data_IF_749112540953
#
_entry.id   IF_749112540953
#
_cell.length_a   1.000
_cell.length_b   1.000
_cell.length_c   1.000
_cell.angle_alpha   90.00
_cell.angle_beta   90.00
_cell.angle_gamma   90.00
#
_symmetry.space_group_name_H-M   'P 1'
#
loop_
_entity.id
_entity.type
_entity.pdbx_description
1 polymer ?
#
# COMPACT_ATOMS: atom_id res chain seq x y z
N UNK A 1 5.54 -8.41 20.43
CA UNK A 1 4.87 -7.90 19.04
C UNK A 1 5.11 -8.28 17.99
N UNK A 2 4.02 -8.44 17.13
CA UNK A 2 4.40 -8.54 15.71
C UNK A 2 5.41 -7.74 15.27
N UNK A 3 6.24 -8.09 14.29
CA UNK A 3 7.29 -7.46 13.57
C UNK A 3 6.57 -6.50 12.28
N UNK A 4 6.54 -4.90 12.64
CA UNK A 4 5.74 -4.06 11.70
C UNK A 4 6.04 -4.52 10.36
N UNK A 5 5.00 -4.38 9.59
CA UNK A 5 5.00 -4.40 7.93
C UNK A 5 5.09 -2.77 7.35
N UNK A 6 6.31 -2.97 6.41
CA UNK A 6 6.42 -2.17 5.47
C UNK A 6 6.05 -2.68 3.93
N UNK A 7 5.18 -1.91 3.56
CA UNK A 7 4.57 -2.19 2.53
C UNK A 7 5.81 -0.94 1.44
N UNK A 8 6.98 -1.26 0.87
CA UNK A 8 7.26 0.03 0.11
C UNK A 8 8.12 -0.33 -1.04
N UNK A 9 8.51 0.45 -2.26
CA UNK A 9 8.85 0.55 -3.19
C UNK A 9 8.70 1.92 -4.12
N UNK A 10 8.66 1.46 -5.17
CA UNK A 10 8.78 2.77 -6.41
C UNK A 10 7.11 2.64 -6.58
N UNK A 11 6.65 3.84 -7.04
CA UNK A 11 5.06 3.80 -7.43
C UNK A 11 4.92 2.41 -8.27
N UNK A 12 5.68 2.90 -9.52
CA UNK A 12 5.42 2.04 -10.94
C UNK A 12 6.89 1.54 -11.17
N UNK A 13 6.95 0.81 -11.80
CA UNK A 13 7.55 -0.18 -12.90
C UNK A 13 8.45 0.58 -13.60
N UNK A 14 9.77 1.61 -13.44
CA UNK A 14 9.84 2.25 -14.74
C UNK A 14 11.14 1.68 -15.28
N UNK A 15 11.84 1.12 -14.79
CA UNK A 15 13.13 -0.12 -15.40
C UNK A 15 13.59 -1.23 -14.09
N UNK A 16 14.07 -2.19 -14.76
CA UNK A 16 14.79 -3.14 -13.76
C UNK A 16 16.09 -2.67 -12.70
N UNK A 17 16.62 -1.55 -13.23
CA UNK A 17 17.74 -1.03 -12.32
C UNK A 17 16.82 -0.49 -11.19
N UNK A 18 16.47 0.56 -11.40
CA UNK A 18 15.89 1.49 -10.63
C UNK A 18 14.68 0.63 -10.01
N UNK A 19 14.27 -0.53 -9.94
CA UNK A 19 13.11 -1.59 -9.09
C UNK A 19 14.08 -2.74 -8.17
N UNK A 20 15.62 -2.82 -8.52
CA UNK A 20 16.24 -3.91 -8.24
C UNK A 20 17.46 -3.12 -7.12
N UNK A 21 18.08 -1.59 -7.17
CA UNK A 21 17.98 -0.72 -6.29
C UNK A 21 18.03 -0.65 -5.34
N UNK A 22 16.52 -0.53 -5.66
CA UNK A 22 15.01 -0.09 -4.25
C UNK A 22 14.85 -1.06 -3.71
N UNK A 23 14.85 -2.00 -3.80
CA UNK A 23 14.27 -3.75 -3.55
C UNK A 23 15.88 -4.07 -2.27
N UNK A 24 16.88 -4.14 -3.17
CA UNK A 24 18.00 -4.20 -2.64
C UNK A 24 18.24 -3.01 -1.17
N UNK A 25 17.94 -1.92 -1.00
CA UNK A 25 18.40 -1.01 -0.36
C UNK A 25 17.25 -0.98 0.94
N UNK A 26 16.01 -1.30 0.53
CA UNK A 26 14.87 -1.23 1.57
C UNK A 26 14.90 -3.11 2.22
N UNK A 27 15.62 -4.43 1.80
CA UNK A 27 15.77 -5.41 2.01
C UNK A 27 16.81 -5.30 3.12
N UNK A 28 18.20 -4.24 3.23
CA UNK A 28 18.89 -4.06 4.20
C UNK A 28 18.44 -2.99 4.76
N UNK A 29 18.18 -2.30 5.13
CA UNK A 29 17.39 -1.83 6.31
C UNK A 29 16.26 -2.22 6.87
N UNK A 30 15.28 -2.74 6.59
CA UNK A 30 14.37 -3.38 7.53
C UNK A 30 14.63 -4.32 8.04
N UNK A 31 15.59 -5.88 7.30
CA UNK A 31 16.75 -6.51 8.13
C UNK A 31 16.83 -6.20 9.13
N UNK A 32 17.99 -5.80 9.11
CA UNK A 32 18.53 -4.52 10.47
C UNK A 32 17.58 -4.23 11.83
N UNK A 33 16.53 -3.72 10.75
CA UNK A 33 14.91 -3.08 12.06
C UNK A 33 14.26 -4.19 12.58
N UNK A 34 14.42 -5.06 12.32
CA UNK A 34 13.23 -6.33 12.10
C UNK A 34 12.08 -5.98 11.63
N UNK A 35 11.82 -5.23 10.76
CA UNK A 35 10.60 -4.61 10.00
C UNK A 35 10.33 -5.81 8.67
N UNK A 36 9.17 -6.45 8.56
CA UNK A 36 8.80 -7.28 7.19
C UNK A 36 8.75 -6.67 5.93
N UNK A 37 9.19 -6.77 5.21
CA UNK A 37 9.06 -5.97 4.22
C UNK A 37 8.36 -6.85 3.25
N UNK A 38 7.14 -6.24 2.34
CA UNK A 38 6.49 -6.11 1.08
C UNK A 38 7.07 -5.38 0.28
N UNK A 39 7.92 -5.97 -0.81
CA UNK A 39 8.31 -5.16 -1.80
C UNK A 39 7.23 -4.64 -2.98
N UNK A 40 6.84 -3.81 -2.91
CA UNK A 40 5.71 -3.01 -4.03
C UNK A 40 6.23 -2.46 -5.62
N UNK A 41 5.58 -2.95 -6.22
CA UNK A 41 5.88 -1.62 -7.57
C UNK A 41 4.42 -1.97 -8.38
N UNK A 42 4.23 -1.20 -9.06
CA UNK A 42 3.24 -1.59 -9.83
C UNK A 42 3.66 -1.88 -11.31
N UNK A 43 2.72 -2.88 -11.92
CA UNK A 43 3.02 -2.94 -13.63
C UNK A 43 2.34 -1.65 -14.48
N UNK A 44 0.81 -1.58 -14.13
CA UNK A 44 0.90 -0.58 -14.88
C UNK A 44 -0.16 0.73 -13.85
N UNK A 45 0.06 2.02 -14.28
CA UNK A 45 -0.88 3.00 -13.59
C UNK A 45 -2.01 3.47 -14.54
N UNK A 46 -3.64 2.40 -14.39
CA UNK A 46 -4.57 2.91 -15.01
C UNK A 46 -5.59 3.94 -14.87
N UNK A 47 -5.03 4.33 -14.09
CA UNK A 47 -5.92 5.95 -13.85
C UNK A 47 -5.34 6.92 -13.77
N UNK A 48 -4.26 7.16 -15.00
CA UNK A 48 -3.94 8.28 -14.65
C UNK A 48 -4.28 9.52 -15.28
N UNK A 49 -4.35 10.87 -15.09
CA UNK A 49 -5.33 11.90 -15.24
C UNK A 49 -5.02 12.47 -16.62
N UNK A 50 -4.04 11.84 -17.54
CA UNK A 50 -3.59 12.24 -18.96
C UNK A 50 -3.25 10.85 -19.77
N UNK A 51 -3.95 10.74 -21.15
CA UNK A 51 -3.54 9.11 -21.88
C UNK A 51 -2.16 9.22 -22.17
N UNK A 52 -1.34 10.58 -22.39
CA UNK A 52 -0.22 10.91 -22.42
C UNK A 52 1.04 10.40 -21.54
N UNK A 53 0.63 10.27 -20.35
CA UNK A 53 1.15 9.95 -18.93
C UNK A 53 1.79 8.17 -18.59
N UNK A 54 2.78 8.27 -18.57
CA UNK A 54 3.84 6.80 -18.21
C UNK A 54 2.81 5.75 -17.31
N UNK A 55 2.88 4.85 -17.82
CA UNK A 55 1.32 3.76 -17.24
C UNK A 55 2.57 2.90 -16.21
N UNK A 56 3.60 2.15 -17.00
CA UNK A 56 4.00 1.24 -16.75
C UNK A 56 4.71 0.44 -17.79
N UNK A 57 5.81 -1.01 -17.50
CA UNK A 57 5.78 -2.03 -18.22
C UNK A 57 4.48 -2.58 -19.10
N UNK A 58 3.30 -2.80 -18.48
CA UNK A 58 2.47 -3.94 -18.78
C UNK A 58 2.47 -5.04 -17.82
N UNK A 59 1.36 -5.81 -17.75
CA UNK A 59 1.34 -7.17 -16.56
C UNK A 59 1.93 -7.89 -16.85
N UNK A 60 2.54 -8.38 -18.12
CA UNK A 60 3.06 -9.79 -18.57
C UNK A 60 4.71 -9.21 -18.00
N UNK A 61 5.35 -8.23 -18.30
CA UNK A 61 6.57 -7.79 -18.36
C UNK A 61 6.85 -7.30 -17.05
N UNK A 62 5.54 -6.50 -16.28
CA UNK A 62 5.58 -6.36 -15.13
C UNK A 62 5.72 -7.40 -14.17
N UNK A 63 5.27 -8.67 -13.92
CA UNK A 63 4.94 -9.91 -13.40
C UNK A 63 6.22 -10.50 -13.44
N UNK A 64 6.93 -10.66 -14.36
CA UNK A 64 8.12 -10.94 -14.70
C UNK A 64 9.36 -10.02 -14.02
N UNK A 65 9.29 -9.05 -13.98
CA UNK A 65 10.60 -8.30 -12.91
C UNK A 65 9.92 -8.69 -11.40
N UNK A 66 8.93 -8.48 -11.44
CA UNK A 66 8.57 -8.69 -9.65
C UNK A 66 8.73 -10.07 -9.34
N UNK A 67 8.65 -11.03 -10.01
CA UNK A 67 8.93 -12.23 -9.83
C UNK A 67 10.97 -12.82 -9.75
N UNK A 68 11.36 -11.68 -10.66
CA UNK A 68 12.92 -11.99 -10.74
C UNK A 68 13.31 -11.53 -9.39
N UNK A 69 12.66 -10.21 -8.68
CA UNK A 69 12.77 -9.25 -7.70
C UNK A 69 12.52 -10.06 -6.47
N UNK A 70 11.55 -10.88 -6.37
CA UNK A 70 11.08 -12.24 -5.51
C UNK A 70 12.18 -13.30 -5.42
N UNK A 71 12.75 -13.77 -6.34
CA UNK A 71 13.54 -14.97 -6.56
C UNK A 71 14.53 -14.30 -6.22
N UNK A 72 15.24 -13.06 -6.31
CA UNK A 72 16.82 -12.73 -6.27
C UNK A 72 16.75 -12.36 -4.31
N UNK A 73 16.28 -11.11 -4.69
CA UNK A 73 15.69 -10.75 -3.05
C UNK A 73 15.34 -11.65 -1.76
N UNK A 74 14.96 -13.11 -1.83
CA UNK A 74 13.84 -13.55 -1.24
C UNK A 74 12.71 -13.05 -0.36
N UNK A 75 11.99 -11.61 -0.88
CA UNK A 75 11.37 -10.33 -0.21
C UNK A 75 9.93 -10.95 -0.83
N UNK A 76 8.94 -10.65 0.04
CA UNK A 76 7.33 -10.96 -0.63
C UNK A 76 7.06 -9.98 -1.37
N UNK A 77 6.08 -9.86 -2.62
CA UNK A 77 6.11 -8.96 -3.40
C UNK A 77 4.26 -8.09 -3.27
N UNK A 78 4.54 -6.98 -3.53
CA UNK A 78 3.14 -6.74 -3.94
C UNK A 78 2.78 -5.78 -5.41
N UNK A 79 1.63 -6.17 -5.63
CA UNK A 79 1.28 -5.04 -7.12
C UNK A 79 -0.20 -4.79 -7.01
N UNK A 80 -0.67 -3.70 -7.53
CA UNK A 80 -2.31 -3.97 -7.50
C UNK A 80 -2.55 -4.04 -9.08
N UNK A 81 -4.10 -4.12 -9.13
CA UNK A 81 -4.65 -5.01 -10.33
C UNK A 81 -6.08 -3.96 -10.48
N UNK A 82 -6.43 -3.89 -11.89
CA UNK A 82 -7.01 -2.82 -12.47
C UNK A 82 -8.48 -3.41 -12.79
N UNK A 83 -8.21 -4.91 -13.63
CA UNK A 83 -9.22 -5.56 -14.16
C UNK A 83 -9.28 -6.90 -13.39
N UNK A 84 -10.27 -7.19 -13.85
CA UNK A 84 -10.46 -8.80 -13.21
C UNK A 84 -10.12 -9.71 -13.76
N UNK A 85 -9.91 -9.97 -15.07
CA UNK A 85 -8.94 -10.67 -15.49
C UNK A 85 -7.27 -10.57 -15.22
N UNK A 86 -6.74 -9.75 -14.76
CA UNK A 86 -5.31 -9.48 -14.02
C UNK A 86 -4.94 -10.71 -12.77
N UNK A 87 -6.31 -10.93 -11.67
CA UNK A 87 -5.92 -11.47 -10.73
C UNK A 87 -5.29 -12.77 -10.48
N UNK A 88 -5.74 -13.90 -11.53
CA UNK A 88 -5.52 -14.99 -12.02
C UNK A 88 -3.75 -14.80 -11.85
N UNK A 89 -3.28 -14.52 -13.13
CA UNK A 89 -2.12 -14.10 -13.57
C UNK A 89 -0.97 -13.63 -12.33
N UNK A 90 -1.60 -12.73 -11.57
CA UNK A 90 -1.38 -11.50 -10.88
C UNK A 90 -0.90 -12.25 -8.85
N UNK A 91 -1.77 -13.66 -8.72
CA UNK A 91 -1.44 -14.30 -7.62
C UNK A 91 -0.70 -15.20 -8.28
N UNK A 92 -0.18 -15.79 -9.01
CA UNK A 92 0.66 -16.66 -9.72
C UNK A 92 2.32 -16.25 -9.01
N UNK A 93 2.46 -14.56 -8.98
CA UNK A 93 3.51 -14.07 -9.13
C UNK A 93 3.80 -13.62 -7.50
N UNK A 94 2.87 -13.01 -7.46
CA UNK A 94 3.07 -11.92 -6.40
C UNK A 94 2.37 -12.66 -4.86
N UNK A 95 2.67 -11.79 -4.17
CA UNK A 95 2.34 -13.00 -2.32
C UNK A 95 0.89 -11.55 -1.79
N UNK A 96 1.29 -10.46 -2.29
CA UNK A 96 -0.26 -9.65 -2.31
C UNK A 96 -0.83 -9.24 -3.17
N UNK A 97 -2.02 -9.16 -3.78
CA UNK A 97 -2.97 -8.39 -4.56
C UNK A 97 -3.27 -7.18 -3.79
N UNK A 98 -3.11 -6.17 -4.37
CA UNK A 98 -3.36 -5.23 -3.96
C UNK A 98 -4.88 -4.33 -5.05
N UNK A 99 -6.11 -3.95 -4.26
CA UNK A 99 -7.02 -3.49 -5.11
C UNK A 99 -6.77 -1.48 -4.74
N UNK A 100 -6.69 -0.82 -5.73
CA UNK A 100 -6.95 0.53 -5.47
C UNK A 100 -7.72 1.26 -4.91
N UNK A 101 -7.79 2.38 -4.46
CA UNK A 101 -8.77 2.97 -3.50
C UNK A 101 -9.93 3.44 -4.31
N UNK A 102 -9.74 3.94 -5.55
CA UNK A 102 -10.50 3.88 -6.74
C UNK A 102 -11.60 2.87 -6.98
N UNK A 103 -11.07 1.27 -6.98
CA UNK A 103 -11.64 0.45 -7.23
C UNK A 103 -12.35 -0.55 -6.16
N UNK A 104 -12.12 0.20 -5.01
CA UNK A 104 -12.37 -0.59 -3.77
C UNK A 104 -13.49 -1.39 -3.54
N UNK A 105 -14.95 -0.49 -4.18
CA UNK A 105 -16.55 -0.82 -5.08
C UNK A 105 -16.66 -2.05 -5.81
N UNK A 106 -16.07 -2.29 -6.59
CA UNK A 106 -15.82 -2.87 -8.29
C UNK A 106 -16.13 -4.17 -7.65
N UNK A 107 -17.11 -4.62 -7.50
CA UNK A 107 -17.60 -6.18 -7.24
C UNK A 107 -16.98 -7.64 -8.23
N UNK A 108 -16.80 -7.41 -8.91
CA UNK A 108 -16.25 -8.22 -10.21
C UNK A 108 -14.80 -8.41 -9.87
N UNK A 109 -13.65 -7.00 -9.67
CA UNK A 109 -12.57 -6.92 -9.43
C UNK A 109 -12.76 -7.57 -7.82
N UNK A 110 -12.75 -7.26 -6.93
CA UNK A 110 -12.86 -7.59 -5.38
C UNK A 110 -13.28 -9.36 -5.82
N UNK A 111 -14.45 -9.93 -5.86
CA UNK A 111 -14.62 -11.45 -6.71
C UNK A 111 -13.43 -11.92 -7.26
N UNK A 112 -12.77 -11.26 -8.14
CA UNK A 112 -11.64 -12.53 -8.72
C UNK A 112 -10.79 -11.97 -8.03
N UNK A 113 -10.08 -11.04 -7.44
CA UNK A 113 -9.00 -11.14 -7.13
C UNK A 113 -9.23 -12.26 -5.27
N UNK A 114 -10.53 -12.37 -4.55
CA UNK A 114 -10.49 -13.22 -3.77
C UNK A 114 -10.50 -14.38 -4.08
N UNK A 115 -11.25 -14.58 -5.37
CA UNK A 115 -10.78 -16.62 -5.64
C UNK A 115 -9.65 -16.61 -5.89
N UNK A 116 -8.57 -15.75 -6.62
CA UNK A 116 -7.35 -15.57 -6.69
C UNK A 116 -6.47 -15.75 -6.06
N UNK A 117 -6.88 -15.11 -5.16
CA UNK A 117 -6.12 -15.03 -3.16
C UNK A 117 -6.23 -16.38 -2.55
N UNK A 118 -7.03 -16.91 -2.93
CA UNK A 118 -7.97 -18.10 -1.93
C UNK A 118 -6.73 -20.05 -2.65
N UNK A 119 -6.81 -19.23 -4.14
CA UNK A 119 -6.62 -20.19 -4.76
C UNK A 119 -5.75 -20.94 -4.71
N UNK A 120 -4.35 -19.76 -4.78
CA UNK A 120 -2.86 -19.46 -4.52
C UNK A 120 -2.22 -19.22 -3.00
N UNK A 121 -3.75 -19.25 -2.21
CA UNK A 121 -3.00 -19.37 -0.80
C UNK A 121 -2.48 -17.64 -0.10
N UNK A 122 -2.75 -16.20 -1.01
CA UNK A 122 -2.38 -15.09 -1.00
C UNK A 122 -2.97 -14.14 -0.23
N UNK A 123 -2.53 -12.95 -0.25
CA UNK A 123 -3.34 -11.63 0.82
C UNK A 123 -3.98 -10.70 -0.40
N UNK A 124 -5.03 -9.92 0.22
CA UNK A 124 -5.40 -9.15 -0.45
C UNK A 124 -5.81 -7.54 0.27
N UNK A 125 -4.84 -7.11 -0.04
CA UNK A 125 -4.95 -5.62 0.53
C UNK A 125 -5.17 -4.62 0.03
N UNK A 126 -7.08 -4.25 0.54
CA UNK A 126 -7.60 -3.05 -0.17
C UNK A 126 -7.35 -1.75 0.22
N UNK A 127 -7.03 -0.97 -0.19
CA UNK A 127 -6.84 0.49 0.06
C UNK A 127 -8.31 1.39 0.18
N UNK A 128 -9.24 1.60 0.95
CA UNK A 128 -10.28 2.54 1.65
C UNK A 128 -10.31 3.35 0.39
N UNK A 129 -11.57 3.31 -0.17
CA UNK A 129 -12.01 4.41 -1.34
C UNK A 129 -11.74 5.96 -0.64
N UNK A 130 -11.35 7.16 -1.32
CA UNK A 130 -10.98 8.47 -1.09
C UNK A 130 -12.93 9.26 -0.65
N UNK A 131 -13.84 8.55 -0.63
CA UNK A 131 -14.88 8.67 -0.92
C UNK A 131 -16.38 7.76 0.06
N UNK A 132 -15.37 6.71 1.04
CA UNK A 132 -15.52 5.91 1.86
C UNK A 132 -15.27 6.44 3.43
N UNK A 133 -16.89 5.92 3.93
CA UNK A 133 -15.91 6.49 5.66
C UNK A 133 -15.93 5.09 5.81
N UNK A 134 -14.91 5.17 6.97
CA UNK A 134 -14.07 3.59 7.04
C UNK A 134 -15.02 2.91 7.89
N UNK A 135 -16.62 2.49 8.40
CA UNK A 135 -17.13 1.56 7.82
C UNK A 135 -17.86 1.35 7.35
N UNK A 136 -17.93 1.90 5.94
CA UNK A 136 -18.67 1.56 4.76
C UNK A 136 -18.01 -0.07 4.20
N UNK A 137 -16.41 0.26 4.99
CA UNK A 137 -15.63 -1.36 4.43
C UNK A 137 -15.95 -2.52 4.71
N UNK A 138 -17.21 -2.21 5.73
CA UNK A 138 -18.08 -3.21 5.72
C UNK A 138 -18.95 -4.07 4.67
N UNK A 139 -19.19 -3.23 4.11
CA UNK A 139 -19.92 -3.47 2.60
C UNK A 139 -18.67 -4.79 1.54
N UNK A 140 -17.69 -3.94 1.61
CA UNK A 140 -16.34 -4.50 0.34
C UNK A 140 -16.23 -5.68 1.53
N UNK A 141 -15.69 -6.15 2.87
CA UNK A 141 -15.57 -7.16 2.99
C UNK A 141 -16.77 -8.77 3.48
N UNK A 142 -18.12 -7.48 3.23
CA UNK A 142 -18.73 -9.31 3.17
C UNK A 142 -18.89 -9.34 2.06
N UNK A 143 -18.29 -8.84 0.40
CA UNK A 143 -18.23 -9.20 -0.74
C UNK A 143 -17.24 -10.20 -0.77
N UNK A 144 -16.08 -9.96 -0.27
CA UNK A 144 -14.76 -10.95 0.23
C UNK A 144 -15.58 -11.98 0.69
N UNK A 145 -16.17 -12.32 2.12
CA UNK A 145 -16.58 -12.86 2.97
C UNK A 145 -17.39 -13.95 2.70
N UNK A 146 -18.61 -13.81 1.02
CA UNK A 146 -19.51 -14.22 0.56
C UNK A 146 -18.44 -14.81 -0.60
N UNK A 147 -17.51 -14.39 -1.12
CA UNK A 147 -16.49 -15.06 -2.21
C UNK A 147 -15.76 -16.38 -1.73
N UNK A 148 -15.93 -16.21 -0.07
CA UNK A 148 -15.04 -17.54 0.24
C UNK A 148 -13.65 -17.43 1.20
N UNK A 149 -13.30 -16.37 1.31
CA UNK A 149 -12.52 -15.62 2.18
C UNK A 149 -13.12 -14.88 3.56
N UNK A 150 -13.35 -16.08 4.92
CA UNK A 150 -13.14 -15.39 6.01
C UNK A 150 -12.55 -13.98 6.32
N UNK A 151 -13.30 -13.22 7.02
CA UNK A 151 -13.00 -11.58 7.27
C UNK A 151 -11.64 -12.34 8.16
N UNK A 152 -11.58 -13.13 9.33
CA UNK A 152 -10.86 -13.33 10.21
C UNK A 152 -9.73 -14.09 10.05
N UNK A 153 -9.31 -14.45 8.97
CA UNK A 153 -7.87 -15.31 7.66
C UNK A 153 -6.73 -14.64 7.87
N UNK A 154 -6.46 -13.37 8.40
CA UNK A 154 -5.53 -12.87 8.34
C UNK A 154 -4.72 -12.57 6.81
N UNK A 155 -5.88 -12.69 6.22
CA UNK A 155 -5.31 -12.33 4.61
C UNK A 155 -6.06 -11.53 4.11
N UNK A 156 -7.01 -10.77 4.83
CA UNK A 156 -7.32 -9.46 4.54
C UNK A 156 -6.84 -8.07 4.99
N UNK A 157 -6.23 -7.06 4.15
CA UNK A 157 -5.39 -6.30 5.02
C UNK A 157 -6.39 -4.99 4.38
N UNK A 158 -6.66 -3.87 5.50
CA UNK A 158 -6.85 -2.67 5.51
C UNK A 158 -6.21 -1.71 5.05
N UNK A 159 -6.25 -0.43 4.01
CA UNK A 159 -5.29 0.26 4.11
C UNK A 159 -5.88 2.00 3.96
N UNK A 160 -5.99 2.61 5.42
CA UNK A 160 -6.79 3.80 5.25
C UNK A 160 -5.27 4.82 3.80
N UNK A 161 -5.95 5.85 3.67
CA UNK A 161 -5.56 6.47 2.71
C UNK A 161 -5.84 8.16 2.33
N UNK A 162 -6.65 8.67 3.18
CA UNK A 162 -7.22 9.74 3.18
C UNK A 162 -8.53 9.60 2.17
N UNK A 163 -9.47 11.02 2.87
CA UNK A 163 -10.78 10.81 1.97
C UNK A 163 -10.69 12.02 1.38
N UNK A 164 -11.44 12.70 0.44
CA UNK A 164 -11.43 13.63 0.03
C UNK A 164 -12.04 14.86 0.79
N UNK A 165 -11.24 15.87 0.67
CA UNK A 165 -11.99 17.22 1.69
C UNK A 165 -11.70 18.56 0.61
N UNK A 166 -12.62 18.69 0.29
CA UNK A 166 -13.20 19.81 -0.90
C UNK A 166 -12.23 19.37 -2.25
N UNK A 167 -11.79 19.93 -2.90
CA UNK A 167 -11.01 20.17 -4.47
C UNK A 167 -9.49 20.30 -3.78
N UNK A 168 -8.97 18.87 -4.63
CA UNK A 168 -7.72 18.60 -4.60
C UNK A 168 -6.91 17.87 -3.48
N UNK A 169 -7.80 17.87 -2.28
CA UNK A 169 -7.08 17.85 -1.12
C UNK A 169 -7.75 16.48 -0.59
N UNK A 170 -6.30 15.67 0.22
CA UNK A 170 -6.84 14.79 0.96
C UNK A 170 -6.91 14.73 2.46
N UNK A 171 -7.36 14.48 3.01
CA UNK A 171 -7.32 14.34 4.94
C UNK A 171 -7.55 13.11 4.90
N UNK A 172 -6.73 12.50 6.38
CA UNK A 172 -7.07 11.61 7.39
C UNK A 172 -7.44 12.07 8.46
N UNK A 173 -8.33 11.15 8.88
CA UNK A 173 -9.06 11.08 9.83
C UNK A 173 -8.51 10.18 10.65
N UNK A 174 -7.59 9.72 11.60
CA UNK A 174 -7.12 9.10 12.77
C UNK A 174 -8.09 8.27 13.28
N UNK A 175 -8.92 8.79 13.70
CA UNK A 175 -10.48 8.00 13.91
C UNK A 175 -10.39 6.78 13.27
N UNK A 176 -10.32 7.11 12.09
CA UNK A 176 -10.95 5.61 11.17
C UNK A 176 -9.77 4.30 11.28
N UNK A 177 -8.45 5.02 11.74
CA UNK A 177 -7.89 3.59 11.98
C UNK A 177 -8.09 3.08 13.10
N UNK A 178 -8.22 3.10 13.72
CA UNK A 178 -9.92 2.87 14.95
C UNK A 178 -10.85 1.30 14.64
N UNK A 179 -11.77 2.66 13.50
CA UNK A 179 -12.71 2.18 12.82
C UNK A 179 -12.38 1.01 12.31
N UNK A 180 -11.29 1.02 11.69
CA UNK A 180 -11.11 -0.27 10.90
C UNK A 180 -10.17 -1.36 11.36
N UNK A 181 -9.95 -1.15 12.68
CA UNK A 181 -9.53 -2.38 13.32
C UNK A 181 -10.22 -3.06 14.04
N UNK A 182 -11.73 -2.52 13.98
CA UNK A 182 -13.29 -3.06 14.95
C UNK A 182 -13.60 -4.43 13.72
N UNK A 183 -12.82 -4.17 12.69
CA UNK A 183 -13.21 -5.72 11.54
C UNK A 183 -11.82 -6.81 11.76
N UNK A 184 -11.31 -6.69 12.37
CA UNK A 184 -10.23 -7.71 12.99
C UNK A 184 -9.01 -7.96 12.35
N UNK A 185 -9.31 -6.99 10.95
CA UNK A 185 -8.02 -7.39 9.86
C UNK A 185 -7.24 -6.28 10.49
N UNK A 186 -5.66 -6.82 9.51
CA UNK A 186 -4.64 -6.02 9.55
C UNK A 186 -4.70 -4.72 8.92
N UNK A 187 -4.57 -3.42 9.72
CA UNK A 187 -4.70 -2.04 9.30
C UNK A 187 -3.66 -1.53 9.06
N UNK A 188 -3.50 -1.26 7.73
CA UNK A 188 -2.19 -0.55 6.88
C UNK A 188 -2.39 0.97 6.46
N UNK A 189 -1.66 1.94 7.11
CA UNK A 189 -1.56 3.36 6.72
C UNK A 189 -0.72 3.69 5.32
N UNK A 190 -1.45 4.23 4.60
CA UNK A 190 -0.72 4.66 3.63
C UNK A 190 -0.31 6.27 3.66
N UNK A 191 1.13 6.29 4.11
CA UNK A 191 1.77 7.78 4.47
C UNK A 191 1.73 8.37 3.50
N UNK A 192 2.22 8.03 2.05
CA UNK A 192 1.97 8.29 0.94
C UNK A 192 1.33 9.21 0.10
N UNK A 193 0.15 8.31 0.08
CA UNK A 193 -0.84 8.80 -0.48
C UNK A 193 -2.14 9.30 0.38
N UNK A 194 -1.86 9.77 1.50
CA UNK A 194 -2.61 10.11 2.26
C UNK A 194 -2.46 12.01 2.04
N UNK A 195 -1.21 12.62 1.89
CA UNK A 195 -0.87 13.69 1.97
C UNK A 195 -0.78 14.11 0.12
N UNK A 196 -1.23 13.33 -0.93
CA UNK A 196 -1.31 13.18 -1.86
C UNK A 196 -2.51 14.34 -2.48
N UNK A 197 -2.53 15.86 -3.19
CA UNK A 197 -3.48 16.66 -3.64
C UNK A 197 -3.66 16.10 -5.44
N UNK A 198 -4.71 15.29 -5.38
CA UNK A 198 -4.94 14.85 -6.48
C UNK A 198 -5.30 15.64 -7.88
N UNK A 199 -4.59 16.33 -8.87
CA UNK A 199 -5.05 16.24 -10.15
C UNK A 199 -4.94 17.82 -9.47
N UNK A 200 -3.74 18.25 -8.40
CA UNK A 200 -3.07 19.34 -8.04
C UNK A 200 -2.38 20.38 -8.86
N UNK A 201 -2.04 19.54 -9.90
CA UNK A 201 -1.20 20.21 -10.96
C UNK A 201 -1.58 20.44 -12.09
N UNK A 202 -2.73 20.00 -12.50
CA UNK A 202 -3.65 20.18 -13.51
C UNK A 202 -3.27 18.40 -14.22
N UNK A 203 -2.68 18.25 -14.69
CA UNK A 203 -2.22 17.33 -15.73
C UNK A 203 -1.66 15.94 -14.97
N UNK A 204 -1.18 16.01 -13.70
CA UNK A 204 -0.75 15.28 -12.93
C UNK A 204 -1.16 15.79 -10.94
N UNK A 205 -0.61 14.81 -10.40
CA UNK A 205 -1.14 14.90 -8.47
C UNK A 205 -0.47 16.10 -8.53
N UNK A 206 -0.02 16.67 -7.50
CA UNK A 206 0.35 17.06 -6.26
C UNK A 206 0.55 16.26 -5.11
N UNK A 207 1.29 16.91 -3.98
CA UNK A 207 1.60 16.05 -2.79
C UNK A 207 2.51 17.06 -1.89
N UNK A 208 2.68 16.68 -0.83
CA UNK A 208 2.80 17.27 0.74
C UNK A 208 3.62 16.16 1.49
N UNK A 209 4.77 15.85 0.53
CA UNK A 209 5.82 14.99 1.20
C UNK A 209 6.09 15.10 2.57
N UNK A 210 6.58 16.21 3.07
CA UNK A 210 6.42 16.70 4.18
C UNK A 210 5.93 16.41 5.37
N UNK A 211 5.03 15.73 5.28
CA UNK A 211 3.88 15.64 6.09
C UNK A 211 4.03 13.49 5.91
N UNK A 212 4.82 13.36 5.18
CA UNK A 212 4.73 11.41 5.31
C UNK A 212 4.79 11.07 6.46
N UNK A 213 6.43 11.39 7.23
CA UNK A 213 6.65 11.36 8.08
C UNK A 213 6.12 11.65 9.21
N UNK A 214 5.67 12.65 10.03
CA UNK A 214 4.39 13.23 10.98
C UNK A 214 3.42 12.16 10.87
N UNK A 215 2.77 12.17 9.83
CA UNK A 215 1.89 11.33 10.22
C UNK A 215 1.84 9.54 9.94
N UNK A 216 2.66 8.99 9.44
CA UNK A 216 3.43 8.04 9.50
C UNK A 216 3.55 7.85 10.85
N UNK A 217 4.50 8.93 11.96
CA UNK A 217 4.48 8.61 13.39
C UNK A 217 3.03 8.87 13.94
N UNK A 218 2.03 9.43 13.98
CA UNK A 218 0.64 9.49 14.51
C UNK A 218 0.25 8.21 14.10
N UNK A 219 0.60 7.27 12.73
CA UNK A 219 -0.07 6.32 12.77
C UNK A 219 0.01 4.92 13.40
N UNK A 220 1.48 5.15 13.57
CA UNK A 220 2.51 3.97 14.37
C UNK A 220 1.68 4.32 16.17
N UNK A 221 1.57 4.93 16.59
CA UNK A 221 0.94 6.02 17.56
C UNK A 221 -0.52 5.53 17.84
N UNK A 222 -0.65 5.03 16.93
CA UNK A 222 -2.50 4.45 17.17
C UNK A 222 -2.39 3.43 17.01
N UNK A 223 -1.12 2.75 16.39
CA UNK A 223 -1.45 1.48 16.51
C UNK A 223 -1.43 0.28 15.36
N UNK A 224 -1.09 1.22 14.14
CA UNK A 224 -1.16 0.29 12.83
C UNK A 224 -0.42 -0.77 12.74
N UNK A 225 -0.83 -2.22 12.09
CA UNK A 225 -0.38 -3.12 11.87
C UNK A 225 0.98 -2.91 10.88
N UNK A 226 1.36 -2.17 9.88
CA UNK A 226 1.64 -1.64 8.99
C UNK A 226 1.45 -0.19 8.50
N UNK A 227 2.88 0.21 7.50
CA UNK A 227 3.16 1.75 6.86
C UNK A 227 3.15 0.70 5.29
N UNK A 228 2.46 2.20 4.46
CA UNK A 228 2.54 1.66 2.98
C UNK A 228 3.15 3.22 3.23
N UNK A 229 4.61 3.34 1.93
CA UNK A 229 5.15 3.91 1.52
C UNK A 229 5.75 3.91 0.35
N UNK A 230 5.40 5.04 -0.74
CA UNK A 230 6.50 5.45 -2.23
C UNK A 230 7.21 5.67 -2.01
N UNK A 231 8.78 5.16 -2.61
CA UNK A 231 9.60 5.37 -2.19
C UNK A 231 10.16 5.44 -3.45
N UNK A 232 11.82 6.62 -4.18
CA UNK A 232 12.56 6.34 -5.34
C UNK A 232 14.03 7.38 -4.93
N UNK A 233 14.87 6.53 -5.59
CA UNK A 233 16.33 7.31 -5.62
C UNK A 233 16.25 8.33 -6.13
N UNK A 234 15.38 8.95 -6.54
CA UNK A 234 15.65 10.37 -7.28
C UNK A 234 13.67 10.60 -7.87
N UNK A 235 13.55 10.99 -6.24
CA UNK A 235 11.75 11.62 -6.64
C UNK A 235 11.36 12.54 -7.90
N UNK A 236 11.96 13.47 -7.75
CA UNK A 236 11.96 14.57 -8.68
C UNK A 236 11.99 14.41 -9.81
N UNK A 237 12.63 13.20 -10.70
CA UNK A 237 12.51 12.33 -12.28
C UNK A 237 12.02 11.57 -12.10
N UNK A 238 10.85 11.13 -11.15
CA UNK A 238 10.11 10.28 -11.17
C UNK A 238 9.07 10.00 -12.11
N UNK A 239 8.91 8.99 -12.44
CA UNK A 239 7.26 8.98 -14.01
C UNK A 239 6.20 8.91 -13.06
N UNK A 240 6.27 8.73 -11.78
CA UNK A 240 4.71 8.58 -11.01
C UNK A 240 4.82 9.08 -9.63
N UNK A 241 3.84 10.01 -9.48
CA UNK A 241 3.59 10.49 -8.40
C UNK A 241 5.09 11.42 -7.30
N UNK A 242 5.80 11.53 -8.09
CA UNK A 242 7.33 12.05 -7.46
C UNK A 242 6.86 13.19 -6.41
N UNK A 243 5.89 13.92 -6.27
CA UNK A 243 5.74 14.96 -4.97
C UNK A 243 5.30 14.11 -3.53
N UNK A 244 4.97 13.12 -3.82
CA UNK A 244 4.66 12.51 -2.53
C UNK A 244 6.07 11.58 -2.23
N UNK A 245 6.26 10.87 -2.89
CA UNK A 245 7.09 9.80 -2.58
C UNK A 245 8.76 10.49 -2.10
N UNK A 246 8.69 9.44 -0.68
CA UNK A 246 9.72 9.68 -0.24
C UNK A 246 11.36 9.72 -0.78
N UNK A 247 12.75 10.00 -0.63
CA UNK A 247 13.61 9.93 -1.04
C UNK A 247 14.50 8.81 -0.68
N UNK A 248 14.57 7.73 -1.26
CA UNK A 248 15.48 6.63 -0.68
C UNK A 248 16.11 6.63 0.43
N UNK A 249 16.91 7.42 0.61
CA UNK A 249 17.67 8.06 1.54
C UNK A 249 17.49 8.34 2.65
N UNK A 250 16.25 9.04 2.82
CA UNK A 250 15.80 8.92 4.01
C UNK A 250 14.92 8.34 4.78
N UNK A 251 14.55 6.83 3.93
CA UNK A 251 13.86 5.73 4.36
C UNK A 251 14.36 5.31 5.68
N UNK A 252 15.32 4.97 6.12
CA UNK A 252 15.60 4.05 7.11
C UNK A 252 15.75 5.27 8.23
N UNK A 253 16.02 6.76 8.00
CA UNK A 253 15.44 7.67 9.32
C UNK A 253 14.38 7.73 9.85
N UNK A 254 13.39 7.92 8.79
CA UNK A 254 11.74 7.99 9.18
C UNK A 254 11.64 6.20 9.66
N UNK A 255 12.06 5.46 9.44
CA UNK A 255 11.66 3.88 10.03
C UNK A 255 12.34 3.72 11.29
N UNK A 256 13.50 4.32 11.09
CA UNK A 256 14.13 4.21 13.07
C UNK A 256 13.17 5.06 14.07
N UNK A 257 12.78 6.61 13.67
CA UNK A 257 11.78 7.04 14.10
C UNK A 257 10.20 6.13 15.01
N UNK A 258 10.06 5.64 13.41
CA UNK A 258 8.82 4.96 13.94
C UNK A 258 9.27 3.61 14.58
N UNK A 259 10.10 2.99 14.77
CA UNK A 259 10.57 1.83 15.46
C UNK A 259 10.68 2.34 16.96
N UNK A 260 10.92 3.98 17.30
CA UNK A 260 11.30 4.16 18.54
C UNK A 260 9.57 3.95 19.10
N UNK A 261 9.06 4.47 18.29
CA UNK A 261 7.66 5.00 18.96
C UNK A 261 7.15 3.60 19.36
N UNK A 262 7.04 3.30 18.33
CA UNK A 262 6.43 1.58 18.41
C UNK A 262 6.97 0.71 19.66
N UNK A 263 8.61 1.06 19.93
CA UNK A 263 8.94 -0.06 21.13
C UNK A 263 8.73 0.98 22.40
N UNK A 264 8.04 2.22 22.34
CA UNK A 264 8.19 2.95 23.34
C UNK A 264 6.89 2.91 24.12
N UNK A 265 5.95 2.74 23.23
CA UNK A 265 4.03 2.20 23.95
C UNK A 265 3.83 1.13 24.05
N UNK A 266 4.75 -0.17 23.36
CA UNK A 266 5.26 -1.74 23.73
C UNK A 266 3.60 -2.17 23.82
N UNK A 267 2.79 -3.29 24.83
CA UNK A 267 1.93 -3.90 24.67
C UNK A 267 0.58 -2.62 24.64
N UNK A 268 0.99 -1.57 24.88
CA UNK A 268 -0.40 -0.46 24.88
C UNK A 268 -1.03 -0.33 23.23
N UNK A 269 -0.16 -0.34 23.11
CA UNK A 269 -0.48 -0.37 21.36
C UNK A 269 -2.06 -1.38 21.01
N UNK A 270 -2.12 -2.26 21.63
CA UNK A 270 -3.69 -3.00 21.60
C UNK A 270 -4.19 -1.76 22.30
N UNK A 271 -5.75 -1.69 21.37
CA UNK A 271 -6.83 -0.94 21.42
C UNK A 271 -7.26 -1.42 22.68
N UNK A 272 -6.96 -0.96 23.97
CA UNK A 272 -7.77 -1.00 25.24
C UNK A 272 -9.19 -0.72 24.89
N UNK A 273 -10.03 -1.97 25.05
CA UNK A 273 -11.52 -1.20 25.03
C UNK A 273 -12.00 0.10 25.99
N UNK A 274 -11.87 1.06 25.84
CA UNK A 274 -12.41 2.02 26.47
C UNK A 274 -14.12 1.79 26.48
#
# INVERSE_FOLDING_TARGET
MEPLTLIAGPCVIENESTVNDTCAYLKEITENLNINLIFKASFDKANRSSINSFRGPGLNKGLSILEKIKNKYKVKTLTDIHESYQADLTAEVVDVIQIPAFLSRQTDLLVSATKAVIKKNKIINIKKGQFLAPWDMEQVLNKINESGLPVNSNKIWLTERGNSFGYNTLVVDFRSLVELKKFKCPVIFDATHSVQQPGGKGNCSGGQREFVAPLGRAAIAVGVDGIFMEVHPDPENAKSDGPNMVPLNKVEKILNDFMLIRNSLGHSLAVSNL
#
